data_IF_497995157123
#
_entry.id   IF_497995157123
#
_cell.length_a   1.000
_cell.length_b   1.000
_cell.length_c   1.000
_cell.angle_alpha   90.00
_cell.angle_beta   90.00
_cell.angle_gamma   90.00
#
_symmetry.space_group_name_H-M   'P 1'
#
loop_
_entity.id
_entity.type
_entity.pdbx_description
1 polymer ?
#
# COMPACT_ATOMS: atom_id res chain seq x y z
N UNK A 1 2.68 0.70 5.92
CA UNK A 1 1.95 1.31 6.91
C UNK A 1 1.15 1.91 6.91
N UNK A 2 0.20 1.90 7.77
CA UNK A 2 -1.76 1.82 7.68
C UNK A 2 -2.52 0.26 7.64
N UNK A 3 -3.11 0.27 8.49
CA UNK A 3 -3.69 -1.02 8.49
C UNK A 3 -5.36 -0.57 8.45
N UNK A 4 -5.58 0.28 7.39
CA UNK A 4 -6.84 0.33 6.75
C UNK A 4 -7.34 -1.05 5.66
N UNK A 5 -8.78 -0.60 5.17
CA UNK A 5 -9.26 -1.70 4.37
C UNK A 5 -7.35 -2.28 3.39
N UNK A 6 -7.69 -1.01 2.47
CA UNK A 6 -6.51 -1.71 1.52
C UNK A 6 -5.24 -2.25 2.58
N UNK A 7 -4.48 -1.77 3.66
CA UNK A 7 -3.11 -2.27 4.32
C UNK A 7 -4.20 -3.96 4.89
N UNK A 8 -4.89 -4.02 5.02
CA UNK A 8 -5.48 -5.65 5.57
C UNK A 8 -5.49 -6.35 4.63
N UNK A 9 -5.95 -5.98 3.22
CA UNK A 9 -5.78 -6.98 2.30
C UNK A 9 -4.58 -7.32 1.44
N UNK A 10 -3.68 -5.74 1.98
CA UNK A 10 -2.40 -7.13 1.22
C UNK A 10 -1.75 -7.43 2.33
N UNK A 11 -2.14 -6.87 3.44
CA UNK A 11 -1.61 -7.97 4.53
C UNK A 11 -1.98 -9.63 4.33
N UNK A 12 -3.25 -9.74 4.54
CA UNK A 12 -3.53 -11.41 3.74
C UNK A 12 -3.43 -11.98 2.59
N UNK A 13 -3.26 -11.12 1.95
CA UNK A 13 -2.76 -11.48 0.20
C UNK A 13 -1.03 -11.87 0.35
N UNK A 14 -0.19 -11.01 0.85
CA UNK A 14 1.05 -11.23 0.98
C UNK A 14 1.42 -12.87 1.78
N UNK A 15 0.43 -12.79 2.92
CA UNK A 15 0.39 -13.93 3.60
C UNK A 15 0.22 -15.26 2.61
N UNK A 16 -0.97 -15.31 1.86
CA UNK A 16 -1.16 -16.56 0.83
C UNK A 16 -0.61 -16.54 -0.37
N UNK A 17 0.52 -15.17 -0.91
CA UNK A 17 1.55 -15.99 -1.82
C UNK A 17 2.48 -16.40 -0.83
N UNK A 18 2.56 -16.30 0.44
CA UNK A 18 4.22 -17.06 0.93
C UNK A 18 5.77 -16.34 0.73
N UNK A 19 5.69 -15.14 0.36
CA UNK A 19 6.69 -14.70 -0.29
C UNK A 19 7.54 -13.85 0.71
N UNK A 20 7.21 -13.21 1.77
CA UNK A 20 7.64 -12.97 3.14
C UNK A 20 7.62 -13.00 4.46
N UNK A 21 8.61 -13.22 4.87
CA UNK A 21 9.35 -14.03 6.24
C UNK A 21 9.31 -13.14 7.32
N UNK A 22 9.37 -11.76 7.61
CA UNK A 22 8.66 -10.69 8.42
C UNK A 22 7.75 -9.41 7.95
N UNK A 23 6.97 -9.64 8.23
CA UNK A 23 5.80 -8.54 8.30
C UNK A 23 5.82 -7.20 9.51
N UNK A 24 5.77 -6.28 9.59
CA UNK A 24 5.62 -5.18 10.44
C UNK A 24 4.45 -4.27 10.31
N UNK A 25 3.94 -4.36 11.11
CA UNK A 25 1.91 -3.07 10.62
C UNK A 25 2.39 -1.93 11.38
N UNK A 26 2.76 -1.02 11.18
CA UNK A 26 2.93 0.40 11.38
C UNK A 26 1.78 1.13 11.57
N UNK A 27 0.84 1.59 12.05
CA UNK A 27 -0.60 2.61 12.32
C UNK A 27 -0.48 3.12 13.44
N UNK A 28 -0.98 4.44 12.86
CA UNK A 28 -1.40 5.29 14.05
C UNK A 28 -2.20 4.99 15.53
N UNK A 29 -3.66 4.40 15.00
CA UNK A 29 -4.09 3.25 15.85
C UNK A 29 -3.47 2.12 16.04
N UNK A 30 -2.45 1.73 16.93
CA UNK A 30 -2.09 0.21 17.68
C UNK A 30 -2.88 -0.62 17.74
N UNK A 31 -3.82 -0.33 18.42
CA UNK A 31 -4.75 -1.19 18.62
C UNK A 31 -5.68 -2.11 17.49
N UNK A 32 -6.29 -0.81 16.36
CA UNK A 32 -6.16 -1.29 15.34
C UNK A 32 -5.12 -2.50 14.21
N UNK A 33 -3.78 -1.68 14.46
CA UNK A 33 -2.95 -3.01 14.19
C UNK A 33 -2.94 -4.09 14.55
N UNK A 34 -3.13 -4.04 16.07
CA UNK A 34 -2.72 -5.41 16.62
C UNK A 34 -3.72 -6.24 16.84
N UNK A 35 -5.04 -5.94 16.40
CA UNK A 35 -6.23 -6.63 15.86
C UNK A 35 -5.90 -6.92 14.64
N UNK A 36 -5.24 -6.27 13.66
CA UNK A 36 -5.27 -6.84 12.14
C UNK A 36 -3.87 -7.82 12.25
N UNK A 37 -2.98 -8.11 12.86
CA UNK A 37 -1.86 -8.61 12.82
C UNK A 37 -2.46 -9.83 13.53
N UNK A 38 -3.35 -10.08 14.93
CA UNK A 38 -3.96 -11.36 15.71
C UNK A 38 -4.86 -11.89 14.30
N UNK A 39 -5.78 -11.56 13.75
CA UNK A 39 -6.37 -12.40 13.46
C UNK A 39 -5.31 -12.44 11.86
N UNK A 40 -4.17 -12.25 11.08
CA UNK A 40 -3.48 -12.60 10.39
C UNK A 40 -2.45 -13.50 11.02
N UNK A 41 -1.92 -13.79 12.21
CA UNK A 41 -1.27 -14.38 12.54
C UNK A 41 -1.90 -15.39 13.25
N UNK A 42 -3.57 -16.11 13.50
CA UNK A 42 -3.80 -17.03 13.76
C UNK A 42 -4.22 -17.65 12.45
N UNK A 43 -4.09 -17.35 11.07
CA UNK A 43 -4.12 -18.05 10.21
C UNK A 43 -2.69 -18.89 9.98
N UNK A 44 -1.48 -18.46 10.46
CA UNK A 44 -0.43 -19.22 10.31
C UNK A 44 -0.12 -20.25 11.35
N UNK A 45 -1.41 -20.54 12.25
CA UNK A 45 -1.43 -21.99 12.64
C UNK A 45 -1.84 -23.72 11.56
N UNK A 46 -2.60 -22.91 11.04
CA UNK A 46 -2.79 -24.02 9.88
C UNK A 46 -1.89 -24.73 8.98
N UNK A 47 -1.96 -25.94 9.01
CA UNK A 47 -1.02 -26.94 8.56
C UNK A 47 -0.66 -26.25 7.04
N UNK A 48 -1.36 -25.99 6.64
CA UNK A 48 -1.22 -25.70 4.67
C UNK A 48 -0.76 -24.39 4.82
N UNK A 49 -0.72 -23.35 5.73
CA UNK A 49 -0.28 -22.08 6.00
C UNK A 49 1.03 -21.81 5.52
N UNK A 50 1.22 -20.61 4.74
CA UNK A 50 2.12 -19.84 4.86
C UNK A 50 3.04 -19.56 6.41
N UNK A 51 3.97 -19.51 6.97
CA UNK A 51 4.59 -19.17 8.13
C UNK A 51 5.44 -17.90 7.61
N UNK A 52 4.73 -16.84 8.42
CA UNK A 52 5.08 -15.32 8.70
C UNK A 52 5.67 -14.71 10.06
N UNK A 53 6.38 -14.46 10.40
CA UNK A 53 6.47 -13.27 11.87
C UNK A 53 5.54 -12.24 11.55
N UNK A 54 4.33 -12.02 12.13
CA UNK A 54 3.74 -10.64 11.88
C UNK A 54 3.56 -9.94 13.31
N UNK A 55 3.91 -8.85 13.69
CA UNK A 55 4.17 -8.29 14.59
C UNK A 55 3.61 -6.54 13.85
N UNK A 56 2.78 -5.67 15.29
CA UNK A 56 3.25 -4.51 15.05
C UNK A 56 3.81 -3.90 15.65
N UNK A 57 4.72 -2.75 14.91
CA UNK A 57 5.93 -1.99 15.54
C UNK A 57 5.44 -0.38 14.92
N UNK A 58 6.56 0.49 15.25
CA UNK A 58 6.92 1.50 14.95
C UNK A 58 7.82 1.91 13.76
N UNK A 59 7.58 3.21 13.44
CA UNK A 59 8.91 3.67 12.47
C UNK A 59 10.13 3.10 12.76
N UNK A 60 10.95 2.85 13.58
CA UNK A 60 11.50 2.27 14.18
C UNK A 60 12.40 1.09 12.97
N UNK A 61 11.26 0.03 13.43
CA UNK A 61 11.12 -0.98 12.29
C UNK A 61 11.43 -0.89 10.45
N UNK A 62 11.77 0.07 10.32
CA UNK A 62 12.08 0.63 8.55
C UNK A 62 13.54 0.75 8.95
N UNK A 63 13.96 0.82 9.61
CA UNK A 63 15.71 0.55 9.74
C UNK A 63 15.90 -0.53 9.03
N UNK A 64 15.28 -2.04 9.27
CA UNK A 64 15.70 -2.98 8.88
C UNK A 64 15.15 -3.60 7.44
N UNK A 65 14.07 -2.41 7.02
CA UNK A 65 12.97 -2.47 5.92
C UNK A 65 13.68 -2.76 4.53
N UNK A 66 13.26 -4.16 4.11
CA UNK A 66 13.42 -3.94 2.90
C UNK A 66 12.41 -3.27 1.89
N UNK A 67 11.53 -3.17 2.22
CA UNK A 67 9.94 -2.35 1.27
C UNK A 67 8.74 -2.06 2.29
N UNK A 68 8.93 -0.88 2.10
CA UNK A 68 8.14 -0.40 3.05
C UNK A 68 7.17 0.39 1.88
N UNK A 69 5.45 -0.61 2.53
CA UNK A 69 3.73 -0.20 1.91
C UNK A 69 3.18 0.89 2.33
N UNK A 70 3.07 2.20 1.95
CA UNK A 70 2.29 3.25 2.57
C UNK A 70 0.63 2.93 1.70
N UNK A 71 -0.63 2.69 2.62
CA UNK A 71 -1.72 2.94 2.66
C UNK A 71 -1.97 3.56 3.40
N UNK A 72 -1.78 4.11 3.86
CA UNK A 72 -1.96 5.01 5.07
C UNK A 72 -2.91 6.57 4.52
N UNK A 73 -4.00 7.10 4.85
CA UNK A 73 -4.39 8.16 4.56
C UNK A 73 -6.19 8.15 4.78
N UNK A 74 -6.79 9.48 4.75
CA UNK A 74 -8.56 9.47 4.98
C UNK A 74 -8.96 8.69 3.67
N UNK A 75 -10.30 8.55 3.46
CA UNK A 75 -10.71 7.67 2.00
C UNK A 75 -12.07 8.36 2.29
N UNK A 76 -12.83 8.60 0.98
CA UNK A 76 -14.11 8.85 1.11
C UNK A 76 -15.02 7.65 1.89
N UNK A 77 -15.90 8.04 2.44
CA UNK A 77 -16.58 7.01 3.24
C UNK A 77 -17.40 8.08 3.62
N UNK A 78 -19.09 7.24 3.56
CA UNK A 78 -20.33 7.85 4.03
C UNK A 78 -20.06 8.93 5.40
N UNK A 79 -20.36 10.18 5.09
CA UNK A 79 -20.05 11.16 6.71
C UNK A 79 -18.62 11.62 6.72
N UNK A 80 -17.43 11.29 5.84
CA UNK A 80 -16.47 12.37 5.68
C UNK A 80 -16.64 13.46 4.17
N UNK A 81 -16.10 14.31 4.25
CA UNK A 81 -16.12 15.36 3.17
C UNK A 81 -15.89 14.88 1.68
N UNK A 82 -16.88 15.04 1.01
CA UNK A 82 -17.01 14.56 -0.42
C UNK A 82 -15.87 15.73 -1.50
N UNK A 83 -15.50 16.66 -0.21
CA UNK A 83 -14.68 17.56 -0.96
C UNK A 83 -12.94 17.07 -1.60
N UNK A 84 -13.23 16.63 -2.47
CA UNK A 84 -11.74 16.21 -3.03
C UNK A 84 -10.20 16.97 -2.71
N UNK A 85 -10.52 18.35 -2.60
CA UNK A 85 -9.33 18.97 -1.96
C UNK A 85 -9.09 19.31 -0.96
N UNK A 86 -9.94 19.02 0.41
CA UNK A 86 -9.63 19.02 1.47
C UNK A 86 -9.39 17.46 1.41
N UNK A 87 -9.42 16.25 1.06
CA UNK A 87 -9.04 15.21 1.24
C UNK A 87 -7.35 14.98 0.56
N UNK A 88 -7.28 15.96 -0.67
CA UNK A 88 -6.09 15.99 -1.04
C UNK A 88 -4.61 16.45 0.04
N UNK A 89 -5.29 17.48 0.35
CA UNK A 89 -4.69 18.38 1.62
C UNK A 89 -4.73 17.19 2.75
N UNK A 90 -5.51 16.77 3.48
CA UNK A 90 -5.04 15.57 4.66
C UNK A 90 -4.11 14.48 4.21
N UNK A 91 -4.17 14.11 2.83
CA UNK A 91 -3.16 12.73 2.50
C UNK A 91 -2.12 13.38 2.12
N UNK A 92 -2.21 14.72 1.70
CA UNK A 92 -0.51 15.36 1.77
C UNK A 92 0.13 15.64 2.90
N UNK A 93 -0.56 16.00 3.74
CA UNK A 93 -0.06 15.85 5.30
C UNK A 93 0.60 14.44 6.00
N UNK A 94 -0.35 13.35 5.70
CA UNK A 94 -0.58 12.48 5.90
C UNK A 94 1.16 11.80 5.28
N UNK A 95 1.21 12.12 4.27
CA UNK A 95 2.40 11.64 3.45
C UNK A 95 3.87 12.05 3.86
N UNK A 96 3.51 13.62 4.11
CA UNK A 96 4.83 14.21 4.55
C UNK A 96 4.92 13.99 6.05
N UNK A 97 4.52 13.60 7.14
CA UNK A 97 4.12 12.93 8.51
C UNK A 97 4.81 11.66 8.08
N UNK A 98 4.69 10.65 7.56
CA UNK A 98 5.09 9.31 6.63
C UNK A 98 6.51 9.05 6.97
N UNK A 99 6.62 9.73 5.14
CA UNK A 99 8.08 10.25 4.68
C UNK A 99 9.31 10.87 5.78
N UNK A 100 8.98 12.10 6.60
CA UNK A 100 9.47 12.49 7.78
C UNK A 100 9.76 11.54 8.83
N UNK A 101 9.14 10.70 8.90
CA UNK A 101 9.28 9.50 10.01
C UNK A 101 10.11 8.77 9.26
N UNK A 102 10.09 7.89 8.23
CA UNK A 102 11.03 6.70 7.24
C UNK A 102 12.27 7.25 7.25
N UNK A 103 12.33 8.62 6.42
CA UNK A 103 13.89 9.07 6.00
C UNK A 103 14.77 9.05 7.80
N UNK A 104 13.79 9.01 8.94
CA UNK A 104 14.68 9.17 10.20
C UNK A 104 15.67 7.65 10.07
N UNK A 105 15.18 7.19 9.39
CA UNK A 105 15.95 5.62 10.11
C UNK A 105 16.34 4.92 8.61
N UNK A 106 15.96 5.07 7.66
CA UNK A 106 16.41 4.41 6.38
C UNK A 106 15.73 5.32 5.04
N UNK A 107 17.46 4.91 4.40
CA UNK A 107 17.03 5.27 2.84
C UNK A 107 17.62 4.59 2.05
N UNK A 108 16.96 3.43 2.02
CA UNK A 108 17.37 2.07 1.25
C UNK A 108 16.00 1.23 1.39
N UNK A 109 15.19 0.90 1.56
CA UNK A 109 14.34 0.52 1.94
C UNK A 109 13.39 0.81 0.17
N UNK A 110 12.72 -0.35 -0.33
CA UNK A 110 11.84 0.19 -1.39
C UNK A 110 10.57 0.97 -0.91
N UNK A 111 9.75 2.36 -1.45
CA UNK A 111 9.22 2.63 -0.65
C UNK A 111 7.64 2.43 -1.37
N UNK A 112 6.79 2.06 -1.92
CA UNK A 112 5.40 1.51 -2.28
C UNK A 112 4.60 2.07 -1.91
N UNK A 113 3.66 3.15 -2.74
CA UNK A 113 2.91 3.95 -2.87
C UNK A 113 1.52 3.38 -3.26
N UNK A 114 0.44 3.49 -2.35
CA UNK A 114 -0.75 2.88 -2.98
C UNK A 114 -1.96 3.95 -2.22
N UNK A 115 -1.97 5.19 -1.35
CA UNK A 115 -2.62 6.27 -0.87
C UNK A 115 -2.94 7.14 -2.07
N UNK A 116 -4.27 7.04 -1.92
CA UNK A 116 -4.68 8.15 -3.05
C UNK A 116 -4.73 9.80 -2.14
N UNK A 117 -4.58 10.60 -3.54
CA UNK A 117 -4.12 11.20 -5.23
C UNK A 117 -2.52 9.80 -5.25
N UNK A 118 -3.03 8.88 -5.73
CA UNK A 118 -1.46 7.90 -6.06
C UNK A 118 -0.22 8.95 -6.71
N UNK A 119 -0.46 9.18 -7.74
CA UNK A 119 0.67 10.02 -8.43
C UNK A 119 0.98 11.60 -8.10
N UNK A 120 0.10 12.13 -7.16
CA UNK A 120 0.47 13.38 -6.65
C UNK A 120 1.08 12.83 -5.11
N UNK A 121 1.18 11.54 -4.63
CA UNK A 121 1.77 11.16 -3.34
C UNK A 121 2.78 11.10 -3.86
N UNK A 122 2.69 10.20 -5.01
CA UNK A 122 4.24 9.68 -5.31
C UNK A 122 4.90 10.76 -5.33
N UNK A 123 4.70 11.68 -6.35
CA UNK A 123 5.19 12.63 -6.78
C UNK A 123 6.16 13.41 -5.34
N UNK A 124 5.61 14.15 -4.18
CA UNK A 124 5.59 14.71 -3.42
C UNK A 124 6.68 13.62 -2.89
N UNK A 125 6.65 12.47 -2.20
CA UNK A 125 7.34 11.63 -1.84
C UNK A 125 8.75 11.23 -2.62
N UNK A 126 8.89 11.66 -3.85
CA UNK A 126 10.13 11.48 -4.59
C UNK A 126 11.06 12.99 -4.64
N UNK A 127 10.07 14.00 -4.23
CA UNK A 127 10.82 15.83 -4.89
C UNK A 127 10.85 15.74 -3.33
N UNK A 128 9.94 16.11 -2.36
CA UNK A 128 9.95 16.70 -1.22
C UNK A 128 11.17 16.39 0.14
N UNK A 129 11.54 14.85 -0.24
CA UNK A 129 12.54 14.34 0.84
C UNK A 129 13.61 14.03 0.63
N UNK A 130 14.71 13.66 1.03
CA UNK A 130 16.37 13.80 1.20
C UNK A 130 15.88 11.97 1.27
N UNK A 131 15.47 11.56 -0.25
CA UNK A 131 15.06 10.06 -0.22
C UNK A 131 15.47 9.73 -1.50
N UNK A 132 16.29 8.66 -2.38
CA UNK A 132 16.67 7.97 -3.50
C UNK A 132 15.10 7.78 -4.58
N UNK A 133 14.85 8.88 -5.64
CA UNK A 133 13.51 8.81 -6.32
C UNK A 133 14.04 7.56 -6.55
N UNK A 134 14.54 6.63 -7.13
CA UNK A 134 14.38 5.64 -7.57
C UNK A 134 14.20 4.69 -6.70
N UNK A 135 13.89 4.72 -5.40
CA UNK A 135 13.43 3.56 -4.51
C UNK A 135 11.92 4.17 -3.85
N UNK A 136 11.39 4.85 -4.57
CA UNK A 136 10.18 5.24 -4.33
C UNK A 136 8.61 5.20 -5.65
N UNK A 137 8.04 4.27 -5.91
CA UNK A 137 7.04 4.44 -6.98
C UNK A 137 6.17 4.23 -6.04
N UNK A 138 4.56 4.58 -7.08
CA UNK A 138 3.23 3.78 -6.68
C UNK A 138 2.83 2.97 -7.66
N UNK A 139 1.95 2.50 -7.08
CA UNK A 139 0.62 1.44 -8.03
C UNK A 139 0.70 2.04 -9.44
N UNK A 140 0.36 3.38 -9.48
CA UNK A 140 -0.02 3.82 -10.76
C UNK A 140 -1.43 3.03 -11.18
N UNK A 141 -1.23 3.03 -12.99
CA UNK A 141 -2.20 2.10 -12.80
C UNK A 141 -2.05 0.85 -13.31
N UNK A 142 -2.06 0.12 -12.24
CA UNK A 142 -1.74 -1.57 -12.48
C UNK A 142 -3.20 -2.14 -12.35
N UNK A 143 -4.13 -1.08 -11.47
CA UNK A 143 -5.61 -1.66 -11.07
C UNK A 143 -6.37 -1.62 -12.44
N UNK A 144 -6.01 -0.31 -13.29
CA UNK A 144 -6.36 -0.29 -14.33
C UNK A 144 -6.23 -0.89 -15.33
N UNK A 145 -5.07 -1.74 -15.51
CA UNK A 145 -4.75 -2.51 -16.54
C UNK A 145 -4.97 -3.77 -16.08
N UNK A 146 -5.20 -4.05 -14.73
CA UNK A 146 -6.24 -5.47 -14.26
C UNK A 146 -7.16 -5.45 -14.94
N UNK A 147 -7.93 -4.63 -14.30
CA UNK A 147 -9.45 -4.16 -15.47
C UNK A 147 -9.74 -4.27 -16.58
N UNK A 148 -8.91 -3.33 -17.14
CA UNK A 148 -8.65 -3.68 -18.73
C UNK A 148 -8.63 -5.15 -19.15
N UNK A 149 -7.68 -5.76 -18.90
CA UNK A 149 -7.24 -7.13 -18.86
C UNK A 149 -8.46 -8.03 -18.77
N UNK A 150 -8.82 -7.92 -18.14
CA UNK A 150 -10.17 -8.68 -17.17
C UNK A 150 -11.41 -8.21 -18.25
N UNK A 151 -11.89 -7.13 -18.31
CA UNK A 151 -12.73 -6.90 -19.31
C UNK A 151 -12.47 -7.26 -20.89
N UNK A 152 -11.13 -6.96 -21.26
CA UNK A 152 -11.11 -7.14 -22.53
C UNK A 152 -11.02 -9.03 -22.96
N UNK A 153 -10.77 -10.02 -21.31
CA UNK A 153 -10.33 -11.12 -21.83
C UNK A 153 -12.34 -11.57 -21.79
N UNK A 154 -12.84 -11.41 -21.03
CA UNK A 154 -14.40 -11.49 -20.78
C UNK A 154 -15.50 -11.37 -22.68
N UNK A 155 -14.57 -10.13 -23.09
CA UNK A 155 -15.16 -9.56 -24.81
C UNK A 155 -14.97 -10.93 -25.09
N UNK A 156 -13.59 -11.14 -25.52
CA UNK A 156 -13.08 -12.21 -26.27
C UNK A 156 -13.39 -13.39 -25.92
N UNK A 157 -13.84 -14.02 -24.68
CA UNK A 157 -13.91 -14.99 -24.40
C UNK A 157 -13.08 -16.09 -24.10
N UNK A 158 -11.42 -15.25 -23.69
CA UNK A 158 -10.38 -16.14 -23.12
C UNK A 158 -10.07 -15.77 -21.70
N UNK A 159 -9.32 -16.51 -21.39
CA UNK A 159 -8.90 -15.98 -19.73
C UNK A 159 -8.22 -14.81 -19.67
N UNK A 160 -8.63 -13.96 -18.73
CA UNK A 160 -7.62 -12.63 -18.75
C UNK A 160 -6.00 -12.53 -18.38
N UNK A 161 -5.77 -13.76 -18.21
CA UNK A 161 -4.33 -14.40 -18.06
C UNK A 161 -3.95 -14.19 -19.45
N UNK A 162 -4.00 -14.64 -20.28
CA UNK A 162 -3.96 -14.32 -21.91
C UNK A 162 -4.08 -13.02 -22.49
N UNK A 163 -4.46 -12.26 -22.09
CA UNK A 163 -4.66 -10.90 -22.63
C UNK A 163 -3.10 -10.23 -22.15
N UNK A 164 -2.64 -9.56 -22.84
CA UNK A 164 -1.52 -8.30 -22.47
C UNK A 164 -2.23 -6.92 -23.04
N UNK A 165 -2.26 -6.48 -22.20
CA UNK A 165 -2.47 -5.05 -22.37
C UNK A 165 -1.94 -3.88 -21.14
N UNK A 166 -1.70 -2.63 -21.38
CA UNK A 166 -1.34 -1.32 -20.61
C UNK A 166 -2.75 -0.08 -20.35
N UNK A 167 -2.68 -0.04 -19.42
CA UNK A 167 -3.27 1.93 -19.55
C UNK A 167 -1.87 2.02 -18.70
N UNK A 168 -1.58 3.23 -19.69
CA UNK A 168 -1.03 4.25 -19.07
C UNK A 168 -1.04 5.31 -18.79
N UNK A 169 -0.39 6.26 -18.03
CA UNK A 169 -1.47 7.59 -17.53
C UNK A 169 -1.11 7.59 -16.53
N UNK A 170 -1.88 8.85 -15.75
CA UNK A 170 -2.42 9.16 -14.39
C UNK A 170 -3.58 7.96 -13.91
N UNK A 171 -3.56 7.72 -12.70
CA UNK A 171 -4.59 6.70 -12.00
C UNK A 171 -5.65 8.16 -11.74
N UNK A 172 -6.75 8.11 -12.37
CA UNK A 172 -7.66 8.87 -12.11
C UNK A 172 -8.74 9.07 -13.01
N UNK A 173 -9.80 9.33 -12.56
CA UNK A 173 -11.30 9.53 -13.88
C UNK A 173 -11.03 10.45 -14.97
N UNK A 174 -9.83 10.77 -15.47
CA UNK A 174 -9.61 12.09 -16.60
C UNK A 174 -9.81 11.56 -17.72
#
# INVERSE_FOLDING_TARGET
IGAGNVGSAILNSVLRMNILDDIVVVNRNQKKALGEVLDASHTTAFAYSANANIRVGGYEECADAQIIVITAGPSITPGNSRDRMVLLEKNVDVMNNIMEQITRYTKDAIIIVVSNPLDILTYIAQKKFDYPANKIFGTGTLLDTARFNKMLGDLCGVDAKNVTGFVLGEHGST
#
